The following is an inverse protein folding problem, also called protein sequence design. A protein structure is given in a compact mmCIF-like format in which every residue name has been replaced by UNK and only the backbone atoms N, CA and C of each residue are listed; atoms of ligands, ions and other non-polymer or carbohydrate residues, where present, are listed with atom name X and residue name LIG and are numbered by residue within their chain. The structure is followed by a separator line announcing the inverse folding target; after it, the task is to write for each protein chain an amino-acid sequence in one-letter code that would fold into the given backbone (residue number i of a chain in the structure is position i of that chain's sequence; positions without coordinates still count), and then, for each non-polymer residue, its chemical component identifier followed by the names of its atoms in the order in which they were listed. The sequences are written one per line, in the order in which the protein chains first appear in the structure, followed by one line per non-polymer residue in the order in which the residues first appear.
data_IF_368470632177
#
_entry.id   IF_368470632177
#
_cell.length_a   1.000
_cell.length_b   1.000
_cell.length_c   1.000
_cell.angle_alpha   90.00
_cell.angle_beta   90.00
_cell.angle_gamma   90.00
#
_symmetry.space_group_name_H-M   'P 1'
#
loop_
_entity.id
_entity.type
_entity.pdbx_description
1 polymer ?
#
# COMPACT_ATOMS: atom_id res chain seq x y z
N UNK A 1 -28.67 31.41 -18.86
CA UNK A 1 -29.95 32.18 -17.82
C UNK A 1 -30.46 30.80 -17.34
N UNK A 2 -30.81 30.80 -16.33
CA UNK A 2 -31.47 29.11 -15.74
C UNK A 2 -32.98 29.58 -15.91
N UNK A 3 -33.47 28.49 -16.48
CA UNK A 3 -34.95 28.29 -16.42
C UNK A 3 -35.83 28.42 -15.14
N UNK A 4 -36.41 29.51 -14.48
CA UNK A 4 -37.74 29.56 -14.03
C UNK A 4 -38.51 28.35 -13.80
N UNK A 5 -38.65 27.75 -12.43
CA UNK A 5 -39.57 26.68 -12.15
C UNK A 5 -41.07 27.26 -12.45
N UNK A 6 -41.42 28.22 -13.10
CA UNK A 6 -42.45 28.02 -14.03
C UNK A 6 -42.67 27.90 -15.07
N UNK A 7 -41.44 28.47 -15.71
CA UNK A 7 -40.89 27.45 -17.02
C UNK A 7 -40.88 26.24 -17.16
N UNK A 8 -40.49 25.69 -16.41
CA UNK A 8 -40.32 24.17 -16.57
C UNK A 8 -41.60 23.76 -16.36
N UNK A 9 -42.71 24.32 -14.85
CA UNK A 9 -43.61 23.83 -14.98
C UNK A 9 -44.59 23.66 -16.43
N UNK A 10 -44.51 24.83 -17.08
CA UNK A 10 -45.65 25.05 -18.57
C UNK A 10 -44.59 24.32 -19.34
N UNK A 11 -43.64 23.77 -19.55
CA UNK A 11 -43.25 22.92 -20.50
C UNK A 11 -43.52 21.18 -20.12
N UNK A 12 -43.86 20.92 -19.13
CA UNK A 12 -44.74 19.64 -18.50
C UNK A 12 -45.63 19.54 -18.45
N UNK A 13 -46.47 21.03 -19.15
CA UNK A 13 -47.55 20.58 -19.51
C UNK A 13 -48.73 21.14 -18.12
N UNK A 14 -48.20 21.61 -16.80
CA UNK A 14 -48.70 22.25 -15.92
C UNK A 14 -49.78 23.65 -16.50
N UNK A 15 -50.76 23.63 -16.23
CA UNK A 15 -51.62 25.29 -16.60
C UNK A 15 -51.17 26.03 -15.37
N UNK A 16 -50.87 25.86 -14.13
CA UNK A 16 -50.51 26.97 -13.11
C UNK A 16 -49.86 26.26 -12.13
N UNK A 17 -49.44 27.50 -10.85
CA UNK A 17 -48.95 26.95 -9.83
C UNK A 17 -49.21 25.90 -8.63
N UNK A 18 -51.06 26.24 -8.75
CA UNK A 18 -51.50 25.58 -8.10
C UNK A 18 -51.91 24.19 -8.18
N UNK A 19 -52.18 23.90 -9.38
CA UNK A 19 -51.86 22.48 -9.65
C UNK A 19 -51.31 21.70 -9.66
N UNK A 20 -49.90 21.97 -9.92
CA UNK A 20 -48.63 21.71 -9.19
C UNK A 20 -48.02 21.43 -8.12
N UNK A 21 -48.48 22.37 -6.99
CA UNK A 21 -48.88 22.57 -5.83
C UNK A 21 -49.76 21.07 -5.39
N UNK A 22 -50.75 20.98 -6.06
CA UNK A 22 -51.77 20.13 -5.82
C UNK A 22 -51.57 18.37 -6.25
N UNK A 23 -50.88 18.12 -7.23
CA UNK A 23 -50.05 17.37 -7.77
C UNK A 23 -48.62 16.94 -6.96
N UNK A 24 -48.37 17.66 -6.03
CA UNK A 24 -47.21 17.64 -5.39
C UNK A 24 -47.63 17.23 -3.32
N UNK A 25 -48.61 17.59 -3.30
CA UNK A 25 -49.53 18.02 -1.96
C UNK A 25 -48.73 18.83 -1.22
N UNK A 26 -48.68 19.87 -1.96
CA UNK A 26 -48.22 21.32 -1.13
C UNK A 26 -49.48 22.03 -1.04
N UNK A 27 -49.02 22.97 0.10
CA UNK A 27 -49.95 24.04 -0.03
C UNK A 27 -49.74 25.00 -1.51
N UNK A 28 -50.79 25.81 -1.65
CA UNK A 28 -50.30 27.01 -2.94
C UNK A 28 -49.37 28.13 -2.66
N UNK A 29 -49.34 28.21 -1.22
CA UNK A 29 -49.20 29.25 -0.54
C UNK A 29 -47.60 29.02 -0.73
N UNK A 30 -47.14 27.84 -0.26
CA UNK A 30 -45.65 27.29 0.06
C UNK A 30 -44.93 27.43 -1.88
N UNK A 31 -45.75 26.68 -2.75
CA UNK A 31 -45.60 27.01 -3.92
C UNK A 31 -45.19 28.28 -4.65
N UNK A 32 -45.79 29.26 -3.98
CA UNK A 32 -45.88 30.60 -4.76
C UNK A 32 -44.66 31.04 -3.23
N UNK A 33 -44.05 30.50 -2.73
CA UNK A 33 -42.77 31.32 -1.88
C UNK A 33 -41.97 30.54 -2.91
N UNK A 34 -41.83 29.04 -2.95
CA UNK A 34 -40.70 28.29 -3.81
C UNK A 34 -40.77 29.40 -5.33
N UNK A 35 -41.90 29.66 -5.87
CA UNK A 35 -41.60 30.37 -7.25
C UNK A 35 -40.80 31.72 -7.55
N UNK A 36 -40.52 32.40 -5.86
CA UNK A 36 -40.04 33.30 -5.79
C UNK A 36 -38.97 33.41 -5.06
N UNK A 37 -38.48 32.12 -4.40
CA UNK A 37 -37.49 32.13 -3.34
C UNK A 37 -36.92 30.57 -3.61
N UNK A 38 -36.63 30.38 -4.71
CA UNK A 38 -36.19 28.65 -4.87
C UNK A 38 -35.00 28.63 -3.67
N UNK A 39 -34.02 28.69 -3.26
CA UNK A 39 -33.53 28.94 -2.04
C UNK A 39 -33.79 28.25 -0.73
N UNK A 40 -35.43 28.32 -0.42
CA UNK A 40 -35.81 28.23 0.57
C UNK A 40 -36.74 26.98 0.81
N UNK A 41 -36.66 26.52 -0.47
CA UNK A 41 -37.11 25.02 -0.91
C UNK A 41 -37.03 23.70 -0.01
N UNK A 42 -37.75 22.86 0.83
CA UNK A 42 -36.98 22.22 1.73
C UNK A 42 -36.62 20.57 0.69
N UNK A 43 -35.56 20.08 0.99
CA UNK A 43 -34.79 19.32 0.09
C UNK A 43 -35.65 18.31 -0.30
N UNK A 44 -36.65 17.94 0.35
CA UNK A 44 -37.62 16.75 0.19
C UNK A 44 -38.98 17.41 -0.68
N UNK A 45 -39.29 18.32 -0.90
CA UNK A 45 -39.85 18.80 -2.11
C UNK A 45 -39.00 19.42 -3.27
N UNK A 46 -37.65 19.85 -3.27
CA UNK A 46 -37.34 20.09 -4.20
C UNK A 46 -37.11 18.41 -5.12
N UNK A 47 -36.56 17.18 -4.35
CA UNK A 47 -36.66 15.71 -4.82
C UNK A 47 -38.03 15.42 -5.79
N UNK A 48 -39.51 16.27 -5.01
CA UNK A 48 -40.65 15.85 -5.48
C UNK A 48 -40.49 16.57 -6.80
N UNK A 49 -40.45 17.19 -6.61
CA UNK A 49 -40.18 18.48 -7.81
C UNK A 49 -39.65 18.47 -8.92
N UNK A 50 -38.44 17.29 -8.65
CA UNK A 50 -37.27 17.16 -9.76
C UNK A 50 -37.91 15.92 -10.70
N UNK A 51 -38.65 14.94 -9.91
CA UNK A 51 -39.18 13.76 -10.33
C UNK A 51 -40.43 13.82 -11.45
N UNK A 52 -41.34 14.85 -10.94
CA UNK A 52 -42.65 15.49 -11.34
C UNK A 52 -42.01 16.41 -12.57
N UNK A 53 -41.19 17.02 -12.64
CA UNK A 53 -40.51 17.98 -13.74
C UNK A 53 -39.34 17.12 -14.44
N UNK A 54 -38.92 16.05 -14.20
CA UNK A 54 -37.67 15.47 -14.83
C UNK A 54 -36.64 16.10 -15.58
N UNK A 55 -36.25 17.08 -14.24
CA UNK A 55 -35.14 18.07 -14.11
C UNK A 55 -33.83 17.83 -12.84
N UNK A 56 -32.72 17.79 -12.76
CA UNK A 56 -31.78 18.11 -11.64
C UNK A 56 -32.35 18.89 -10.92
N UNK A 57 -32.19 18.54 -9.40
CA UNK A 57 -32.65 19.61 -8.38
C UNK A 57 -32.17 20.96 -8.62
N UNK A 58 -30.53 21.39 -9.58
CA UNK A 58 -29.85 22.51 -9.20
C UNK A 58 -30.50 23.19 -10.54
N UNK A 59 -31.17 22.80 -11.37
CA UNK A 59 -32.45 23.43 -12.33
C UNK A 59 -32.87 23.92 -11.89
N UNK A 60 -33.91 23.17 -10.56
CA UNK A 60 -34.94 24.00 -9.81
C UNK A 60 -34.92 24.83 -8.83
N UNK A 61 -34.08 24.31 -8.31
CA UNK A 61 -33.16 25.86 -7.58
C UNK A 61 -32.34 27.18 -7.93
N UNK A 62 -32.22 26.60 -9.21
CA UNK A 62 -31.62 27.95 -10.39
C UNK A 62 -29.69 27.86 -9.94
N UNK A 63 -28.97 27.05 -9.49
CA UNK A 63 -28.07 26.88 -8.97
C UNK A 63 -27.30 26.93 -10.27
N UNK A 64 -26.30 27.09 -10.96
CA UNK A 64 -24.95 26.77 -12.09
C UNK A 64 -24.77 25.25 -11.80
N UNK A 65 -24.40 24.84 -12.95
CA UNK A 65 -24.43 23.19 -13.17
C UNK A 65 -22.88 22.81 -12.27
N UNK A 66 -22.92 22.24 -11.25
CA UNK A 66 -21.90 21.84 -10.67
C UNK A 66 -20.83 21.02 -11.50
N UNK A 67 -19.54 21.54 -12.68
CA UNK A 67 -18.70 21.01 -13.45
C UNK A 67 -17.71 20.43 -12.84
N UNK A 68 -17.51 20.65 -11.52
CA UNK A 68 -16.27 19.77 -10.89
C UNK A 68 -16.74 18.56 -10.38
N UNK A 69 -15.95 17.22 -11.37
CA UNK A 69 -16.28 15.94 -11.14
C UNK A 69 -16.76 15.42 -12.65
N UNK A 70 -17.12 15.80 -13.70
CA UNK A 70 -17.45 16.12 -14.92
C UNK A 70 -15.84 15.06 -15.75
N UNK A 71 -16.08 14.13 -15.84
CA UNK A 71 -14.67 13.32 -16.69
C UNK A 71 -15.06 13.09 -17.95
N UNK A 72 -13.80 14.66 -18.37
CA UNK A 72 -14.34 14.11 -20.41
C UNK A 72 -14.30 12.87 -21.40
N UNK A 73 -13.19 12.02 -20.39
CA UNK A 73 -13.98 10.13 -20.40
C UNK A 73 -14.43 10.26 -20.53
N UNK A 74 -16.08 10.19 -19.21
CA UNK A 74 -17.12 9.39 -18.95
C UNK A 74 -17.78 10.17 -20.18
N UNK A 75 -18.14 11.13 -20.39
CA UNK A 75 -18.87 12.09 -21.18
C UNK A 75 -18.46 11.74 -23.01
N UNK A 76 -17.43 11.03 -23.18
CA UNK A 76 -16.72 10.83 -24.23
C UNK A 76 -17.59 9.11 -24.41
N UNK A 77 -17.24 8.34 -23.62
CA UNK A 77 -17.59 7.26 -23.20
C UNK A 77 -19.32 6.95 -23.14
N UNK A 78 -19.87 8.19 -22.54
CA UNK A 78 -21.59 7.80 -22.44
C UNK A 78 -22.36 8.49 -24.04
N UNK A 79 -21.43 9.04 -24.94
CA UNK A 79 -21.64 9.45 -25.96
C UNK A 79 -21.51 8.09 -26.93
N UNK A 80 -20.95 7.68 -27.12
CA UNK A 80 -20.57 5.94 -27.50
C UNK A 80 -22.01 5.90 -27.99
N UNK A 81 -21.95 5.07 -29.16
CA UNK A 81 -22.82 3.92 -29.58
C UNK A 81 -23.02 2.47 -28.83
N UNK A 82 -23.79 1.84 -28.26
CA UNK A 82 -23.74 0.84 -27.82
C UNK A 82 -22.30 -0.35 -28.44
N UNK A 83 -22.61 -0.01 -29.63
CA UNK A 83 -21.04 -1.56 -30.34
C UNK A 83 -20.05 -0.66 -30.29
N UNK A 84 -19.72 0.40 -30.47
CA UNK A 84 -18.55 1.35 -29.93
C UNK A 84 -18.00 1.12 -28.79
N UNK A 85 -18.78 1.39 -27.57
CA UNK A 85 -18.57 1.33 -26.17
C UNK A 85 -18.17 -0.12 -25.74
N UNK A 86 -18.93 -1.14 -26.49
CA UNK A 86 -18.51 -2.66 -26.00
C UNK A 86 -16.83 -2.81 -26.30
N UNK A 87 -16.90 -1.84 -27.55
CA UNK A 87 -15.07 -2.03 -28.01
C UNK A 87 -14.09 -1.58 -27.35
N UNK A 88 -14.68 -0.21 -26.55
CA UNK A 88 -13.77 0.76 -25.37
C UNK A 88 -13.48 -1.28 -24.09
N UNK A 89 -14.87 -1.42 -23.53
CA UNK A 89 -15.02 -2.59 -22.78
C UNK A 89 -14.02 -3.54 -22.48
N UNK A 90 -14.31 -4.05 -24.03
CA UNK A 90 -12.82 -5.00 -24.55
C UNK A 90 -11.16 -4.68 -23.89
N UNK A 91 -11.31 -3.23 -25.02
CA UNK A 91 -9.93 -2.96 -24.46
C UNK A 91 -9.58 -2.48 -22.88
N UNK A 92 -10.21 -1.96 -22.61
CA UNK A 92 -10.17 -2.06 -21.02
C UNK A 92 -10.32 -3.19 -20.18
N UNK A 93 -10.62 -4.44 -20.36
CA UNK A 93 -10.57 -5.75 -19.97
C UNK A 93 -9.18 -6.25 -20.58
N UNK A 94 -8.72 -5.91 -21.69
CA UNK A 94 -7.52 -6.33 -22.11
C UNK A 94 -6.04 -5.46 -21.85
N UNK A 95 -6.49 -4.09 -21.34
CA UNK A 95 -5.47 -3.38 -20.77
C UNK A 95 -5.28 -4.09 -19.16
N UNK A 96 -6.65 -3.64 -18.34
CA UNK A 96 -6.33 -4.52 -17.15
C UNK A 96 -5.85 -6.37 -16.98
N UNK A 97 -5.81 -7.14 -18.08
CA UNK A 97 -4.89 -8.41 -17.96
C UNK A 97 -3.50 -8.38 -18.48
N UNK A 98 -3.61 -7.09 -18.64
CA UNK A 98 -2.11 -6.83 -19.53
C UNK A 98 -1.31 -6.66 -17.97
N UNK A 99 -1.98 -5.52 -17.26
CA UNK A 99 -1.34 -4.75 -16.09
C UNK A 99 -1.19 -5.53 -15.84
N UNK A 100 -2.20 -6.63 -14.60
CA UNK A 100 -2.10 -7.58 -14.25
C UNK A 100 -0.72 -8.49 -14.29
N UNK A 101 -0.83 -8.62 -15.72
CA UNK A 101 0.60 -9.88 -16.26
C UNK A 101 1.76 -9.09 -15.63
N UNK A 102 2.12 -7.79 -16.34
CA UNK A 102 3.04 -7.01 -15.68
C UNK A 102 3.36 -7.31 -14.29
N UNK A 103 2.10 -6.78 -13.59
CA UNK A 103 2.51 -7.01 -12.30
C UNK A 103 3.16 -8.04 -11.78
N UNK A 104 2.32 -9.56 -12.17
CA UNK A 104 2.55 -10.68 -11.26
C UNK A 104 3.93 -10.68 -12.59
N UNK A 105 4.83 -10.48 -13.32
CA UNK A 105 6.24 -10.46 -13.73
C UNK A 105 7.23 -9.63 -12.95
N UNK A 106 6.53 -8.74 -12.78
CA UNK A 106 7.59 -7.93 -12.07
C UNK A 106 7.78 -8.33 -10.83
N UNK A 107 6.74 -8.62 -10.07
CA UNK A 107 7.07 -9.76 -8.53
C UNK A 107 7.29 -10.64 -8.98
N UNK A 108 7.17 -11.32 -9.99
CA UNK A 108 7.67 -12.91 -10.03
C UNK A 108 9.65 -12.62 -9.96
N UNK A 109 9.91 -11.40 -10.78
CA UNK A 109 11.16 -11.00 -11.10
C UNK A 109 11.86 -10.75 -9.52
N UNK A 110 11.11 -10.37 -8.65
CA UNK A 110 11.60 -9.45 -7.47
C UNK A 110 11.51 -10.88 -6.43
N UNK A 111 10.66 -11.74 -6.41
CA UNK A 111 11.07 -13.08 -5.97
C UNK A 111 11.95 -13.97 -6.60
N UNK A 112 12.02 -13.73 -7.63
CA UNK A 112 13.02 -14.77 -7.89
C UNK A 112 14.95 -14.53 -7.44
N UNK A 113 14.79 -12.98 -7.12
CA UNK A 113 15.89 -12.44 -6.83
C UNK A 113 15.67 -12.84 -5.16
N UNK A 114 15.29 -12.89 -4.55
CA UNK A 114 14.80 -12.95 -2.76
C UNK A 114 15.17 -14.95 -3.18
N UNK A 115 14.37 -15.63 -3.85
CA UNK A 115 15.16 -17.50 -3.87
C UNK A 115 16.21 -17.07 -3.90
N UNK A 116 17.40 -16.98 -4.70
CA UNK A 116 18.25 -17.14 -5.28
C UNK A 116 19.07 -16.43 -4.02
N UNK A 117 18.53 -15.54 -3.29
CA UNK A 117 19.80 -14.93 -1.80
C UNK A 117 19.05 -15.73 -0.94
N UNK A 118 17.82 -17.10 -0.82
CA UNK A 118 17.71 -17.56 0.45
C UNK A 118 18.35 -18.71 -0.20
N UNK A 119 18.87 -19.17 -0.95
CA UNK A 119 19.30 -20.61 -1.60
C UNK A 119 20.98 -20.54 -1.23
N UNK A 120 21.33 -19.05 -1.28
CA UNK A 120 22.49 -19.33 -1.35
C UNK A 120 22.64 -18.71 0.43
N UNK A 121 21.91 -18.14 1.82
CA UNK A 121 22.15 -18.16 3.11
C UNK A 121 21.63 -19.37 3.34
N UNK A 122 20.77 -20.22 3.16
CA UNK A 122 20.71 -21.61 3.11
C UNK A 122 21.97 -22.61 3.09
N UNK A 123 22.45 -22.50 2.00
CA UNK A 123 23.76 -23.51 1.75
C UNK A 123 24.81 -22.55 2.53
N UNK A 124 25.21 -21.57 2.96
CA UNK A 124 25.96 -20.98 3.68
C UNK A 124 25.49 -21.72 5.35
N UNK A 125 24.43 -21.74 6.19
CA UNK A 125 23.84 -22.12 6.75
C UNK A 125 23.72 -23.60 7.02
N UNK A 126 24.01 -24.21 5.64
CA UNK A 126 24.23 -26.20 6.25
C UNK A 126 25.44 -26.44 6.05
N UNK A 127 26.73 -25.53 5.52
CA UNK A 127 27.98 -25.39 5.70
C UNK A 127 28.57 -25.31 6.82
N UNK A 128 27.90 -23.96 7.81
CA UNK A 128 28.32 -23.42 9.40
C UNK A 128 27.66 -24.87 9.78
N UNK A 129 27.08 -25.81 9.96
CA UNK A 129 26.37 -26.61 10.45
C UNK A 129 27.83 -27.66 10.35
N UNK A 130 27.79 -27.90 8.92
CA UNK A 130 28.82 -29.17 9.00
C UNK A 130 30.37 -28.46 9.40
N UNK A 131 30.78 -27.80 9.57
CA UNK A 131 31.97 -27.40 9.23
C UNK A 131 32.83 -27.76 10.72
N UNK A 132 31.98 -28.63 11.53
CA UNK A 132 32.78 -29.27 12.82
C UNK A 132 32.21 -30.76 12.93
N UNK A 133 31.46 -31.65 11.58
CA UNK A 133 31.16 -32.80 11.70
C UNK A 133 31.65 -33.48 10.75
N UNK A 134 31.73 -35.04 11.31
CA UNK A 134 32.68 -36.17 10.67
C UNK A 134 31.66 -36.24 9.07
N UNK A 135 32.07 -36.92 7.88
CA UNK A 135 32.14 -37.01 6.95
C UNK A 135 30.45 -37.98 6.98
N UNK A 136 29.40 -37.55 6.41
CA UNK A 136 28.22 -38.12 6.28
C UNK A 136 27.33 -38.44 7.44
N UNK A 137 27.37 -36.92 8.29
CA UNK A 137 27.19 -37.21 9.53
C UNK A 137 25.40 -35.56 8.67
N UNK A 138 24.01 -36.17 9.16
CA UNK A 138 23.22 -35.56 9.11
C UNK A 138 23.12 -34.25 10.16
N UNK A 139 23.08 -33.53 9.86
CA UNK A 139 22.24 -32.81 10.96
C UNK A 139 21.16 -32.86 10.90
N UNK A 140 20.56 -33.23 11.50
CA UNK A 140 18.75 -33.41 11.36
C UNK A 140 17.82 -32.53 12.73
N UNK A 141 17.06 -31.51 12.13
CA UNK A 141 16.23 -30.57 13.07
C UNK A 141 15.18 -31.57 13.31
N UNK A 142 14.33 -31.30 14.35
CA UNK A 142 13.21 -32.43 14.76
C UNK A 142 11.89 -31.92 14.71
N UNK A 143 11.95 -30.83 13.80
CA UNK A 143 10.81 -30.22 12.77
C UNK A 143 11.39 -29.21 12.02
N UNK A 144 10.32 -28.98 10.70
CA UNK A 144 10.58 -27.91 9.96
C UNK A 144 10.64 -26.75 9.96
N UNK A 145 9.99 -26.64 11.68
CA UNK A 145 9.54 -25.13 11.98
C UNK A 145 10.87 -25.09 12.84
N UNK A 146 11.79 -25.64 13.91
CA UNK A 146 12.74 -25.49 14.07
C UNK A 146 14.19 -25.12 13.10
N UNK A 147 13.72 -25.89 12.14
CA UNK A 147 14.91 -25.18 10.55
C UNK A 147 15.17 -24.00 10.99
N UNK A 148 13.52 -23.56 10.46
CA UNK A 148 13.26 -22.16 9.70
C UNK A 148 13.85 -21.32 11.13
N UNK A 149 13.43 -21.65 12.33
CA UNK A 149 13.91 -20.85 13.42
C UNK A 149 15.20 -20.69 13.40
N UNK A 150 16.00 -21.46 13.13
CA UNK A 150 17.41 -21.86 13.52
C UNK A 150 18.21 -20.87 12.13
N UNK A 151 17.79 -21.26 11.28
CA UNK A 151 17.87 -20.57 10.07
C UNK A 151 17.68 -18.80 9.80
N UNK A 152 16.37 -18.98 10.98
CA UNK A 152 16.49 -16.85 11.09
C UNK A 152 16.87 -16.65 11.73
N UNK A 153 17.86 -17.16 12.87
CA UNK A 153 18.72 -16.57 13.89
C UNK A 153 20.07 -16.53 12.74
N UNK A 154 20.19 -17.67 12.22
CA UNK A 154 21.54 -17.51 11.69
C UNK A 154 21.62 -16.47 10.80
N UNK A 155 20.64 -16.09 10.16
CA UNK A 155 20.42 -14.65 9.31
C UNK A 155 20.77 -13.49 10.28
N UNK A 156 20.10 -13.18 11.30
CA UNK A 156 19.75 -12.52 12.19
C UNK A 156 21.60 -12.55 12.72
N UNK A 157 22.26 -13.11 13.27
CA UNK A 157 24.07 -13.41 13.89
C UNK A 157 25.38 -12.81 12.21
N UNK A 158 24.41 -13.38 11.12
CA UNK A 158 25.19 -12.67 10.32
C UNK A 158 25.14 -11.43 9.99
N UNK A 159 23.88 -11.13 9.94
CA UNK A 159 23.80 -9.70 9.89
C UNK A 159 24.29 -8.60 10.93
N UNK A 160 24.48 -9.04 12.05
CA UNK A 160 25.17 -8.41 13.00
C UNK A 160 26.41 -8.37 12.87
N UNK A 161 26.95 -9.40 12.61
CA UNK A 161 28.54 -9.48 12.89
C UNK A 161 28.81 -8.51 11.50
N UNK A 162 28.14 -9.02 10.11
CA UNK A 162 28.52 -8.10 9.16
C UNK A 162 28.16 -6.35 9.48
N UNK A 163 27.91 -5.73 10.34
CA UNK A 163 27.01 -4.50 10.51
C UNK A 163 28.36 -4.02 11.36
N UNK A 164 28.44 -4.65 12.61
CA UNK A 164 29.34 -4.46 13.15
C UNK A 164 30.84 -4.26 12.72
N UNK A 165 31.23 -4.98 11.74
CA UNK A 165 32.42 -4.69 11.39
C UNK A 165 32.38 -3.73 10.20
N UNK A 166 31.38 -3.21 9.57
CA UNK A 166 31.59 -2.09 8.93
C UNK A 166 31.05 -0.38 9.59
N UNK A 167 30.46 -1.05 10.91
CA UNK A 167 30.64 0.00 11.44
C UNK A 167 31.62 0.64 12.44
N UNK A 168 32.67 -0.68 12.65
CA UNK A 168 34.26 -0.72 13.59
C UNK A 168 34.96 0.08 12.64
N UNK A 169 35.28 0.00 11.21
CA UNK A 169 35.84 -0.05 9.95
C UNK A 169 35.15 1.51 9.74
N UNK A 170 34.22 2.15 9.75
CA UNK A 170 33.75 3.54 9.62
C UNK A 170 34.34 4.09 10.68
N UNK A 171 34.06 4.04 12.13
CA UNK A 171 34.60 4.48 13.18
C UNK A 171 35.94 4.98 13.00
N UNK A 172 36.78 3.75 12.65
CA UNK A 172 37.86 3.82 12.61
C UNK A 172 38.56 4.48 11.90
N UNK A 173 37.92 4.93 10.98
CA UNK A 173 38.05 6.02 9.89
C UNK A 173 38.04 7.60 10.36
N UNK A 174 36.71 7.62 11.16
CA UNK A 174 36.30 8.66 11.80
C UNK A 174 37.42 9.48 12.88
N UNK A 175 37.60 8.44 13.69
CA UNK A 175 38.43 8.30 14.63
C UNK A 175 40.00 9.50 14.26
N UNK A 176 40.54 9.13 13.15
CA UNK A 176 41.41 9.01 12.45
C UNK A 176 41.44 10.52 11.61
N UNK A 177 40.25 10.93 11.24
CA UNK A 177 39.95 12.22 10.56
C UNK A 177 39.68 13.24 12.09
N UNK A 178 39.12 13.00 13.56
CA UNK A 178 38.70 13.68 14.55
C UNK A 178 40.16 13.30 15.31
N UNK A 179 41.05 13.32 15.55
CA UNK A 179 42.44 13.27 15.81
C UNK A 179 43.11 14.13 14.59
N UNK A 180 42.70 14.26 13.29
CA UNK A 180 43.50 15.35 12.70
C UNK A 180 43.51 16.77 13.28
N UNK A 181 42.33 16.92 13.97
CA UNK A 181 42.04 18.41 14.93
C UNK A 181 41.09 19.28 13.25
N UNK A 182 40.92 20.79 14.05
CA UNK A 182 39.88 21.27 12.86
C UNK A 182 40.97 22.59 13.02
N UNK A 183 40.81 23.46 11.94
CA UNK A 183 41.54 24.74 11.57
C UNK A 183 40.31 25.92 12.04
N UNK A 184 40.31 26.85 12.69
CA UNK A 184 39.37 27.84 12.82
C UNK A 184 39.68 28.79 11.55
N UNK A 185 38.99 30.30 11.57
CA UNK A 185 39.44 31.37 10.70
C UNK A 185 40.58 32.18 10.53
N UNK A 186 41.19 32.06 11.88
CA UNK A 186 42.52 32.69 12.27
C UNK A 186 43.74 31.70 11.40
N UNK A 187 43.25 30.70 11.69
CA UNK A 187 44.60 29.33 11.14
C UNK A 187 45.28 28.61 12.20
N UNK A 188 44.20 29.13 13.46
CA UNK A 188 44.99 27.94 14.80
C UNK A 188 44.23 26.51 14.77
N UNK A 189 44.85 25.67 14.99
CA UNK A 189 44.51 24.09 14.42
C UNK A 189 44.21 23.97 16.35
N UNK A 190 42.59 22.91 16.64
CA UNK A 190 42.01 22.61 17.55
C UNK A 190 41.96 21.38 17.66
N UNK A 191 42.80 20.59 18.85
CA UNK A 191 42.73 19.12 18.87
C UNK A 191 40.63 18.97 19.75
N UNK A 192 40.28 17.91 19.59
CA UNK A 192 39.48 17.37 20.55
C UNK A 192 39.61 16.55 21.17
N UNK A 193 39.61 15.83 22.74
CA UNK A 193 39.54 15.65 23.89
C UNK A 193 39.70 14.07 23.44
N UNK A 194 40.18 13.12 24.07
CA UNK A 194 39.99 11.49 23.83
C UNK A 194 38.49 11.54 24.57
N UNK A 195 37.97 12.50 25.19
CA UNK A 195 36.23 12.11 26.04
C UNK A 195 35.22 12.37 24.76
N UNK A 196 35.86 13.68 24.15
CA UNK A 196 34.80 14.42 23.13
C UNK A 196 34.93 13.27 21.72
N UNK A 197 36.24 12.59 21.46
CA UNK A 197 36.14 11.89 20.13
C UNK A 197 35.25 10.26 20.80
N UNK A 198 35.60 9.89 21.54
CA UNK A 198 34.72 8.84 22.26
C UNK A 198 33.10 9.07 21.82
N UNK A 199 32.97 10.20 22.74
CA UNK A 199 31.06 10.62 22.55
C UNK A 199 30.93 10.83 21.29
N UNK A 200 31.89 11.50 20.48
CA UNK A 200 31.39 11.42 19.12
C UNK A 200 31.55 10.20 18.19
N UNK A 201 32.48 8.85 18.73
CA UNK A 201 31.98 8.09 18.12
C UNK A 201 31.16 6.86 18.85
N UNK A 202 30.86 6.91 19.57
CA UNK A 202 29.55 6.45 20.62
C UNK A 202 28.12 6.47 19.56
N UNK A 203 28.12 8.02 19.53
CA UNK A 203 26.89 8.33 19.00
C UNK A 203 26.50 8.21 17.70
N UNK A 204 27.74 8.14 16.58
CA UNK A 204 27.89 7.40 15.67
C UNK A 204 27.65 6.06 15.42
N UNK A 205 28.49 5.43 16.55
CA UNK A 205 27.97 3.68 16.18
C UNK A 205 26.76 3.60 16.55
N UNK A 206 25.95 4.57 17.40
CA UNK A 206 24.42 3.95 17.64
C UNK A 206 23.61 4.08 16.90
N UNK A 207 23.81 5.37 16.15
CA UNK A 207 22.49 5.77 14.66
C UNK A 207 23.07 4.62 13.78
N UNK A 208 24.40 4.36 13.14
CA UNK A 208 24.60 3.21 12.22
C UNK A 208 23.92 2.11 12.92
N UNK A 209 23.92 1.72 13.63
CA UNK A 209 23.92 0.51 14.46
C UNK A 209 21.84 0.46 14.29
N UNK A 210 21.57 1.48 14.24
CA UNK A 210 20.08 1.87 13.95
C UNK A 210 19.41 1.69 12.44
N UNK A 211 20.53 2.66 11.59
CA UNK A 211 19.69 2.82 10.48
C UNK A 211 20.54 1.23 9.62
N UNK A 212 21.04 0.92 10.08
CA UNK A 212 21.65 -0.30 9.28
C UNK A 212 21.05 -1.84 9.93
N UNK A 213 20.58 -1.57 11.17
CA UNK A 213 19.43 -2.60 11.41
C UNK A 213 18.41 -2.90 11.30
N UNK A 214 17.69 -1.46 10.73
CA UNK A 214 16.59 -1.45 9.80
C UNK A 214 16.61 -2.20 8.71
N UNK A 215 17.57 -2.12 7.68
CA UNK A 215 17.74 -2.60 6.91
C UNK A 215 18.07 -3.66 6.42
N UNK A 216 18.75 -4.46 7.91
CA UNK A 216 18.83 -5.86 7.69
C UNK A 216 17.60 -6.50 7.73
N UNK A 217 16.87 -5.66 8.88
CA UNK A 217 15.52 -6.44 9.03
C UNK A 217 14.49 -6.74 7.92
N UNK A 218 14.82 -5.57 7.05
CA UNK A 218 13.90 -5.83 5.51
C UNK A 218 14.54 -6.74 4.73
N UNK A 219 15.39 -7.10 4.63
CA UNK A 219 16.71 -7.86 3.80
C UNK A 219 16.23 -9.75 4.60
N UNK A 220 16.31 -9.51 5.94
CA UNK A 220 15.93 -10.80 6.77
C UNK A 220 14.43 -11.55 6.63
N UNK A 221 13.62 -10.31 6.71
CA UNK A 221 12.17 -10.79 6.11
C UNK A 221 11.86 -10.87 4.90
N UNK A 222 12.54 -10.52 3.71
CA UNK A 222 12.87 -10.81 2.43
C UNK A 222 13.13 -12.58 2.28
N UNK A 223 14.26 -12.67 2.81
CA UNK A 223 14.78 -13.62 2.67
C UNK A 223 13.82 -15.02 3.34
N UNK A 224 13.13 -14.53 4.27
CA UNK A 224 12.45 -15.55 5.36
C UNK A 224 11.37 -15.92 4.54
N UNK A 225 10.71 -15.04 4.13
CA UNK A 225 9.45 -14.95 2.89
C UNK A 225 9.38 -15.78 1.94
N UNK A 226 11.24 -15.88 1.52
CA UNK A 226 11.67 -16.35 0.03
C UNK A 226 11.69 -18.42 0.50
N UNK A 227 12.66 -18.62 2.20
CA UNK A 227 12.43 -19.22 2.50
C UNK A 227 10.97 -19.95 2.94
N UNK A 228 10.19 -19.46 3.38
CA UNK A 228 8.43 -19.89 3.86
C UNK A 228 7.94 -20.23 2.52
N UNK A 229 8.42 -20.00 1.19
CA UNK A 229 7.67 -20.28 -0.10
C UNK A 229 8.53 -21.74 -0.85
N UNK A 230 9.65 -21.44 -0.60
CA UNK A 230 10.43 -22.23 -1.52
C UNK A 230 10.14 -23.76 -0.44
N UNK A 231 10.08 -23.61 1.06
CA UNK A 231 9.46 -24.46 2.20
C UNK A 231 8.17 -25.25 2.09
N UNK A 232 7.02 -24.22 1.26
CA UNK A 232 5.84 -24.44 1.83
C UNK A 232 5.70 -25.49 1.84
N UNK A 233 5.81 -26.60 1.63
CA UNK A 233 5.03 -28.02 1.17
C UNK A 233 5.12 -28.36 2.72
N UNK A 234 6.73 -28.47 3.07
CA UNK A 234 7.28 -28.96 4.20
C UNK A 234 6.65 -28.64 5.53
N UNK A 235 6.34 -26.99 5.70
CA UNK A 235 5.53 -26.01 6.51
C UNK A 235 4.22 -26.45 6.73
N UNK A 236 3.67 -27.19 5.47
CA UNK A 236 2.44 -26.90 5.67
C UNK A 236 2.00 -28.46 6.21
N UNK A 237 2.64 -29.13 5.96
CA UNK A 237 2.73 -30.67 6.14
C UNK A 237 2.87 -30.84 7.73
N UNK A 238 3.68 -30.17 8.20
CA UNK A 238 4.07 -29.64 9.18
C UNK A 238 3.08 -29.26 10.58
N UNK A 239 2.51 -28.33 9.94
CA UNK A 239 1.53 -27.21 10.58
C UNK A 239 0.16 -28.29 10.64
N UNK A 240 -0.12 -29.00 9.48
CA UNK A 240 -1.76 -29.69 9.67
C UNK A 240 -1.26 -30.89 10.12
N UNK A 241 0.19 -31.84 10.15
CA UNK A 241 -0.49 -33.11 10.48
C UNK A 241 0.63 -33.34 12.39
N UNK A 242 1.52 -32.42 12.60
CA UNK A 242 2.16 -32.53 13.53
C UNK A 242 1.69 -32.40 15.45
N UNK A 243 0.24 -31.60 14.64
CA UNK A 243 -0.62 -31.35 16.40
C UNK A 243 0.16 -30.17 17.31
N UNK A 244 1.76 -29.98 16.43
CA UNK A 244 2.44 -29.11 17.57
C UNK A 244 2.55 -27.56 17.56
N UNK A 245 1.44 -27.31 15.80
CA UNK A 245 1.46 -25.52 15.50
C UNK A 245 0.33 -24.73 16.34
N UNK A 246 0.52 -23.87 16.37
CA UNK A 246 -0.19 -22.94 16.99
C UNK A 246 -1.32 -22.53 15.73
N UNK A 247 -2.60 -21.92 16.46
CA UNK A 247 -3.70 -21.71 15.34
C UNK A 247 -2.89 -20.51 14.35
N UNK A 248 -2.40 -19.76 14.68
CA UNK A 248 -2.01 -18.98 13.83
C UNK A 248 -1.01 -19.40 12.83
N UNK A 249 -0.17 -20.23 13.16
CA UNK A 249 0.91 -21.06 12.53
C UNK A 249 -0.17 -21.62 11.38
N UNK A 250 -1.13 -22.38 11.72
CA UNK A 250 -2.08 -23.10 10.99
C UNK A 250 -2.55 -22.24 9.99
N UNK A 251 -3.10 -21.35 10.42
CA UNK A 251 -3.55 -19.90 9.19
C UNK A 251 -3.09 -19.89 8.06
N UNK A 252 -1.46 -19.67 9.03
CA UNK A 252 -0.26 -19.11 7.63
C UNK A 252 0.00 -19.68 7.16
N UNK A 253 -0.07 -21.10 7.06
CA UNK A 253 0.76 -22.43 6.51
C UNK A 253 -0.22 -23.44 5.37
N UNK A 254 -1.39 -23.65 5.98
CA UNK A 254 -2.46 -24.30 5.30
C UNK A 254 -3.87 -23.54 5.05
N UNK A 255 -3.70 -22.31 4.89
CA UNK A 255 -4.71 -21.42 4.10
C UNK A 255 -4.38 -21.67 2.57
N UNK A 256 -4.92 -22.17 1.62
CA UNK A 256 -4.86 -22.42 0.91
C UNK A 256 -5.02 -21.42 -0.17
N UNK A 257 -4.00 -20.69 -0.56
CA UNK A 257 -4.16 -19.45 -2.22
C UNK A 257 -4.82 -20.26 -2.97
N UNK A 258 -5.58 -20.41 -3.47
CA UNK A 258 -6.33 -20.98 -4.36
C UNK A 258 -6.06 -19.70 -5.35
N UNK A 259 -4.53 -19.56 -6.04
CA UNK A 259 -4.56 -18.71 -6.85
C UNK A 259 -5.62 -19.11 -8.14
N UNK A 260 -6.02 -17.92 -8.28
CA UNK A 260 -6.96 -17.97 -9.54
C UNK A 260 -6.28 -16.71 -10.87
#
# INVERSE_FOLDING_TARGET
MAKTIQELRREKGFRSAREFADALGISPSSMSRYDKDPETIPVKVAWAMADALDCSIDEIVGRDHVTAGVSELQDFYDALLPETRALVDEFIEFAGVKDKAARRQAKAEEDSKNDRLCQYYERVFYNSLYEGSDFGDLVAFGSPMEERTAFEKFLRDQAAAKRKLGIDDHCAGLEEELRGGYGDSEGNVHYWTEEEIQNWLDEERAQMDEEFGKKDEEVIRKVMEAYDRLHRKELRNWAVHSGEATPDTVIKYATVRLDE
#
